data_IF_101007378700
#
_entry.id   IF_101007378700
#
_cell.length_a   1.000
_cell.length_b   1.000
_cell.length_c   1.000
_cell.angle_alpha   90.00
_cell.angle_beta   90.00
_cell.angle_gamma   90.00
#
_symmetry.space_group_name_H-M   'P 1'
#
loop_
_entity.id
_entity.type
_entity.pdbx_description
1 polymer ?
#
# COMPACT_ATOMS: atom_id res chain seq x y z
N UNK A 1 -7.72 -18.39 3.44
CA UNK A 1 -6.58 -18.06 3.90
C UNK A 1 -6.97 -17.91 5.28
N UNK A 2 -5.87 -18.26 6.43
CA UNK A 2 -6.36 -18.01 7.76
C UNK A 2 -5.45 -17.48 8.66
N UNK A 3 -5.78 -16.37 9.61
CA UNK A 3 -5.02 -16.23 10.54
C UNK A 3 -5.77 -15.98 12.03
N UNK A 4 -4.68 -16.32 12.90
CA UNK A 4 -5.21 -16.16 13.94
C UNK A 4 -4.27 -14.73 14.74
N UNK A 5 -4.68 -13.93 15.12
CA UNK A 5 -4.23 -12.83 16.50
C UNK A 5 -4.96 -13.19 17.54
N UNK A 6 -3.82 -13.02 18.34
CA UNK A 6 -4.29 -13.11 19.75
C UNK A 6 -3.49 -11.61 20.62
N UNK A 7 -4.20 -10.97 21.55
CA UNK A 7 -3.70 -9.74 22.30
C UNK A 7 -4.58 -9.70 23.45
N UNK A 8 -3.68 -9.77 24.33
CA UNK A 8 -3.82 -9.72 26.09
C UNK A 8 -4.10 -8.41 26.36
N UNK A 9 -5.61 -7.99 27.07
CA UNK A 9 -6.01 -7.21 27.47
C UNK A 9 -5.00 -6.90 29.25
N UNK A 10 -4.06 -5.59 28.81
CA UNK A 10 -3.06 -5.15 29.87
C UNK A 10 -4.18 -4.16 30.93
N UNK A 11 -2.68 -4.03 31.75
CA UNK A 11 -3.77 -3.11 32.98
C UNK A 11 -3.82 -1.08 32.88
N UNK A 12 -3.19 -1.12 31.96
CA UNK A 12 -3.86 0.00 30.92
C UNK A 12 -5.08 0.09 30.39
N UNK A 13 -5.89 -0.96 30.26
CA UNK A 13 -7.08 -0.82 29.79
C UNK A 13 -8.25 -0.76 31.13
N UNK A 14 -8.57 0.11 31.09
CA UNK A 14 -9.89 -0.17 31.95
C UNK A 14 -10.72 0.16 31.23
N UNK A 15 -11.26 -1.43 31.67
CA UNK A 15 -13.07 -1.65 31.13
C UNK A 15 -13.10 -0.74 29.53
N UNK A 16 -12.98 -1.50 28.38
CA UNK A 16 -13.50 -0.66 27.34
C UNK A 16 -13.81 -1.88 25.82
N UNK A 17 -15.05 -1.79 25.24
CA UNK A 17 -15.32 -2.16 24.11
C UNK A 17 -14.88 -3.35 23.60
N UNK A 18 -14.50 -4.14 23.23
CA UNK A 18 -13.56 -4.71 22.22
C UNK A 18 -13.66 -3.88 20.66
N UNK A 19 -14.56 -3.57 20.32
CA UNK A 19 -14.93 -2.88 19.11
C UNK A 19 -13.29 -1.05 18.94
N UNK A 20 -13.49 -0.58 20.81
CA UNK A 20 -12.35 0.57 20.67
C UNK A 20 -11.45 -0.31 21.29
N UNK A 21 -11.06 -1.39 21.95
CA UNK A 21 -9.84 -1.91 22.02
C UNK A 21 -9.55 -2.33 20.41
N UNK A 22 -9.83 -2.99 19.40
CA UNK A 22 -9.00 -3.11 18.30
C UNK A 22 -9.23 -1.84 17.46
N UNK A 23 -9.82 -1.02 17.26
CA UNK A 23 -9.37 0.52 16.85
C UNK A 23 -8.11 0.93 17.26
N UNK A 24 -7.96 0.87 18.66
CA UNK A 24 -6.55 1.40 19.56
C UNK A 24 -5.11 0.56 18.83
N UNK A 25 -5.38 -0.85 18.25
CA UNK A 25 -4.70 -1.72 17.77
C UNK A 25 -4.45 -1.33 16.48
N UNK A 26 -5.22 -0.22 15.74
CA UNK A 26 -5.26 0.18 14.01
C UNK A 26 -6.02 -0.74 13.45
N UNK A 27 -7.54 -1.60 13.86
CA UNK A 27 -8.21 -2.03 13.24
C UNK A 27 -9.13 -0.94 12.64
N UNK A 28 -9.37 -0.81 10.93
CA UNK A 28 -10.66 0.35 10.36
C UNK A 28 -11.37 -0.19 10.90
N UNK A 29 -12.37 0.62 10.86
CA UNK A 29 -13.89 0.88 10.94
C UNK A 29 -14.46 -0.85 9.86
N UNK A 30 -14.06 -1.00 9.15
CA UNK A 30 -14.06 -2.12 7.50
C UNK A 30 -13.83 -3.37 8.39
N UNK A 31 -12.66 -3.10 8.72
CA UNK A 31 -11.73 -4.49 9.29
C UNK A 31 -13.26 -5.03 10.49
N UNK A 32 -13.55 -4.15 11.25
CA UNK A 32 -14.57 -4.72 12.29
C UNK A 32 -16.24 -4.80 11.96
N UNK A 33 -16.14 -4.07 10.35
CA UNK A 33 -17.37 -4.68 9.61
C UNK A 33 -17.08 -6.40 9.06
N UNK A 34 -16.09 -6.39 8.73
CA UNK A 34 -15.82 -7.74 8.61
C UNK A 34 -15.68 -9.11 9.14
N UNK A 35 -14.81 -8.67 10.81
CA UNK A 35 -14.74 -9.86 11.94
C UNK A 35 -16.36 -9.96 12.36
N UNK A 36 -17.32 -8.81 12.23
CA UNK A 36 -18.76 -9.62 12.43
C UNK A 36 -19.63 -10.47 11.73
N UNK A 37 -18.94 -10.21 10.53
CA UNK A 37 -19.69 -11.49 9.39
C UNK A 37 -19.96 -13.08 9.55
N UNK A 38 -18.91 -13.03 11.26
CA UNK A 38 -18.78 -14.42 11.34
C UNK A 38 -18.56 -14.30 13.05
N UNK A 39 -19.73 -14.85 13.54
CA UNK A 39 -19.91 -14.74 15.20
C UNK A 39 -18.60 -15.95 15.49
N UNK A 40 -17.87 -16.52 14.97
CA UNK A 40 -16.68 -17.38 15.47
C UNK A 40 -15.52 -16.70 15.44
N UNK A 41 -15.47 -15.35 15.09
CA UNK A 41 -14.36 -14.63 14.49
C UNK A 41 -13.21 -14.00 15.65
N UNK A 42 -14.31 -13.72 16.84
CA UNK A 42 -14.14 -13.03 18.15
C UNK A 42 -14.15 -13.73 18.85
N UNK A 43 -13.26 -14.08 20.11
CA UNK A 43 -13.53 -14.73 21.02
C UNK A 43 -12.84 -13.91 22.29
N UNK A 44 -13.37 -13.55 23.42
CA UNK A 44 -13.25 -13.38 24.88
C UNK A 44 -12.94 -14.65 25.36
N UNK A 45 -11.73 -15.06 26.18
CA UNK A 45 -11.17 -15.93 26.95
C UNK A 45 -11.61 -17.49 26.67
N UNK A 46 -11.30 -17.21 25.04
CA UNK A 46 -11.99 -18.99 24.25
C UNK A 46 -13.33 -18.56 23.71
N UNK A 47 -14.38 -17.88 24.66
CA UNK A 47 -15.54 -17.89 24.25
C UNK A 47 -16.20 -16.64 22.98
N UNK A 48 -16.91 -16.74 22.11
CA UNK A 48 -17.37 -16.17 20.81
C UNK A 48 -17.97 -14.54 21.96
N UNK A 49 -17.81 -13.50 21.69
CA UNK A 49 -17.87 -12.19 22.18
C UNK A 49 -18.79 -11.25 21.00
N UNK A 50 -19.38 -10.52 21.10
CA UNK A 50 -19.51 -9.26 20.31
C UNK A 50 -18.72 -8.32 20.48
N UNK A 51 -18.57 -7.16 19.60
CA UNK A 51 -17.96 -5.90 19.56
C UNK A 51 -18.19 -5.18 20.86
N UNK A 52 -19.29 -5.27 21.56
CA UNK A 52 -19.95 -4.50 22.68
C UNK A 52 -19.75 -5.09 23.82
N UNK A 53 -18.73 -6.48 24.05
CA UNK A 53 -18.00 -7.06 25.13
C UNK A 53 -17.35 -6.16 25.66
N UNK A 54 -17.27 -5.89 27.03
CA UNK A 54 -16.21 -5.08 27.53
C UNK A 54 -15.33 -6.02 28.05
N UNK A 55 -13.76 -5.72 28.15
CA UNK A 55 -12.75 -6.27 27.95
C UNK A 55 -12.34 -6.03 29.58
N UNK A 56 -11.92 -6.49 30.48
CA UNK A 56 -11.11 -6.96 31.76
C UNK A 56 -10.06 -7.18 31.25
N UNK A 57 -8.62 -6.43 32.40
CA UNK A 57 -7.34 -6.51 32.36
C UNK A 57 -7.51 -8.07 32.62
N UNK A 58 -6.15 -8.49 31.65
CA UNK A 58 -5.55 -9.98 31.94
C UNK A 58 -6.82 -10.74 30.71
N UNK A 59 -7.83 -10.02 30.23
CA UNK A 59 -8.71 -10.90 29.15
C UNK A 59 -7.67 -11.05 27.96
N UNK A 60 -7.75 -12.33 27.37
CA UNK A 60 -7.19 -12.46 26.01
C UNK A 60 -8.08 -12.81 24.87
N UNK A 61 -8.02 -11.69 24.32
CA UNK A 61 -8.56 -11.44 22.82
C UNK A 61 -8.13 -12.31 21.47
N UNK A 62 -9.21 -13.32 21.19
CA UNK A 62 -8.51 -14.35 19.95
C UNK A 62 -9.32 -13.55 18.69
N UNK A 63 -8.41 -13.66 17.44
CA UNK A 63 -9.04 -12.92 16.52
C UNK A 63 -9.25 -14.41 15.70
N UNK A 64 -9.86 -14.82 14.71
CA UNK A 64 -9.67 -15.45 13.36
C UNK A 64 -10.37 -15.04 11.87
N UNK A 65 -9.27 -14.49 11.36
CA UNK A 65 -9.23 -13.57 10.18
C UNK A 65 -9.54 -15.05 8.94
N UNK A 66 -10.15 -14.81 8.50
CA UNK A 66 -10.34 -15.98 7.57
C UNK A 66 -10.90 -15.33 5.40
N UNK A 67 -10.18 -15.61 4.83
CA UNK A 67 -10.78 -15.64 3.76
C UNK A 67 -10.85 -16.84 2.77
N UNK A 68 -11.66 -16.94 2.14
CA UNK A 68 -12.21 -17.96 1.43
C UNK A 68 -12.57 -18.21 0.43
N UNK A 69 -12.24 -17.17 -0.40
CA UNK A 69 -12.56 -16.69 -1.84
C UNK A 69 -11.26 -15.57 -2.09
N UNK A 70 -10.47 -16.34 -3.66
CA UNK A 70 -9.80 -15.23 -4.29
C UNK A 70 -10.46 -14.15 -5.09
N UNK A 71 -9.46 -13.12 -5.58
CA UNK A 71 -9.86 -11.95 -6.65
C UNK A 71 -10.46 -12.37 -7.76
N UNK A 72 -11.67 -12.56 -8.16
CA UNK A 72 -12.94 -13.01 -8.97
C UNK A 72 -11.83 -12.78 -10.54
N UNK A 73 -11.23 -11.44 -10.73
CA UNK A 73 -11.30 -10.90 -12.23
C UNK A 73 -9.49 -11.13 -12.44
N UNK A 74 -8.59 -11.33 -11.73
CA UNK A 74 -7.65 -11.96 -11.64
C UNK A 74 -6.76 -13.17 -11.86
N UNK A 75 -6.96 -13.22 -13.67
CA UNK A 75 -6.45 -14.87 -13.68
C UNK A 75 -5.35 -15.07 -12.86
N UNK A 76 -4.69 -16.31 -12.92
CA UNK A 76 -3.24 -16.68 -12.18
C UNK A 76 -2.44 -17.04 -13.39
N UNK A 77 -1.29 -16.39 -13.22
CA UNK A 77 -0.61 -16.65 -14.58
C UNK A 77 0.92 -16.50 -13.65
N UNK A 78 1.74 -17.75 -14.42
CA UNK A 78 2.89 -18.16 -13.91
C UNK A 78 4.09 -16.78 -14.42
N UNK A 79 4.43 -15.97 -13.56
CA UNK A 79 5.29 -14.84 -14.14
C UNK A 79 5.97 -14.68 -13.18
N UNK A 80 7.69 -14.22 -13.48
CA UNK A 80 8.58 -14.46 -12.19
C UNK A 80 8.63 -12.66 -11.46
N UNK A 81 8.64 -14.02 -9.63
CA UNK A 81 8.71 -12.72 -8.62
C UNK A 81 9.36 -12.85 -8.25
N UNK A 82 9.74 -11.60 -7.68
CA UNK A 82 11.62 -11.38 -6.64
C UNK A 82 10.55 -11.33 -4.92
N UNK A 83 10.73 -11.87 -4.46
CA UNK A 83 9.82 -11.73 -3.00
C UNK A 83 11.26 -11.90 -2.13
N UNK A 84 11.25 -10.26 -1.83
CA UNK A 84 12.05 -9.46 -0.95
C UNK A 84 12.10 -10.06 0.52
N UNK A 85 10.30 -10.24 1.14
CA UNK A 85 9.87 -10.36 2.16
C UNK A 85 8.98 -11.01 2.56
N UNK A 86 8.39 -12.06 3.12
CA UNK A 86 7.40 -12.71 3.27
C UNK A 86 6.73 -13.30 4.74
N UNK A 87 5.71 -12.56 5.61
CA UNK A 87 5.43 -13.47 6.55
C UNK A 87 3.87 -14.25 6.49
N UNK A 88 2.93 -13.62 7.93
CA UNK A 88 1.93 -14.21 8.13
C UNK A 88 1.10 -13.21 7.18
N UNK A 89 1.40 -12.02 7.66
CA UNK A 89 0.37 -10.56 7.14
C UNK A 89 0.95 -10.52 5.97
N UNK A 90 2.10 -9.75 5.51
CA UNK A 90 2.61 -9.03 4.22
C UNK A 90 3.40 -9.73 3.37
N UNK A 91 3.65 -9.21 2.39
CA UNK A 91 4.74 -9.62 1.28
C UNK A 91 5.59 -8.15 0.96
N UNK A 92 6.46 -8.27 0.70
CA UNK A 92 7.59 -7.57 0.18
C UNK A 92 7.88 -7.75 -1.04
N UNK A 93 7.72 -7.22 -2.49
CA UNK A 93 7.97 -7.79 -3.75
C UNK A 93 8.51 -6.76 -4.31
N UNK A 94 10.20 -7.02 -4.85
CA UNK A 94 10.97 -6.13 -6.08
C UNK A 94 10.20 -6.56 -7.29
N UNK A 95 9.35 -5.30 -7.78
CA UNK A 95 8.60 -5.42 -8.79
C UNK A 95 9.24 -5.13 -10.15
N UNK A 96 9.72 -5.64 -11.09
CA UNK A 96 10.89 -5.28 -12.48
C UNK A 96 9.63 -4.28 -13.20
N UNK A 97 10.69 -3.33 -13.87
CA UNK A 97 9.99 -2.66 -14.90
C UNK A 97 9.53 -3.32 -15.89
N UNK A 98 8.27 -2.62 -16.89
CA UNK A 98 7.32 -3.29 -17.75
C UNK A 98 6.10 -3.98 -16.44
N UNK A 99 6.46 -4.36 -15.70
CA UNK A 99 4.88 -5.21 -15.05
C UNK A 99 3.96 -4.38 -14.37
N UNK A 100 2.62 -4.12 -14.94
CA UNK A 100 1.92 -3.12 -14.18
C UNK A 100 1.02 -3.91 -12.64
N UNK A 101 0.82 -3.18 -11.94
CA UNK A 101 0.59 -3.73 -10.56
C UNK A 101 -0.76 -4.38 -10.67
N UNK A 102 -1.73 -3.87 -11.21
CA UNK A 102 -3.23 -4.62 -11.59
C UNK A 102 -3.21 -4.88 -12.85
N UNK A 103 -4.17 -6.09 -13.51
CA UNK A 103 -4.26 -6.05 -14.72
C UNK A 103 -5.39 -4.51 -15.59
N UNK A 104 -4.82 -4.43 -16.50
CA UNK A 104 -5.19 -3.45 -17.19
C UNK A 104 -5.95 -3.76 -18.93
N UNK A 105 -6.31 -2.75 -19.72
CA UNK A 105 -6.49 -2.69 -21.31
C UNK A 105 -5.31 -3.14 -21.28
N UNK A 106 -4.84 -3.80 -22.60
CA UNK A 106 -3.64 -4.58 -23.27
C UNK A 106 -2.41 -4.99 -22.09
N UNK A 107 -3.00 -5.47 -20.82
CA UNK A 107 -1.98 -5.91 -19.69
C UNK A 107 -2.52 -6.86 -18.82
N UNK A 108 -3.42 -7.67 -19.67
CA UNK A 108 -4.46 -8.52 -18.64
C UNK A 108 -3.93 -9.52 -17.97
N UNK A 109 -2.44 -9.85 -18.30
CA UNK A 109 -2.64 -11.83 -18.19
C UNK A 109 -0.47 -10.97 -17.69
N UNK A 110 -0.12 -9.73 -17.58
CA UNK A 110 1.18 -9.72 -17.01
C UNK A 110 1.05 -8.83 -15.89
N UNK A 111 0.70 -8.84 -15.23
CA UNK A 111 0.46 -8.13 -14.15
C UNK A 111 1.15 -8.81 -12.74
N UNK A 112 1.66 -7.76 -11.91
CA UNK A 112 2.10 -8.29 -10.18
C UNK A 112 0.42 -9.07 -9.70
N UNK A 113 -0.68 -8.67 -9.56
CA UNK A 113 -1.84 -9.62 -9.34
C UNK A 113 -2.17 -10.96 -9.36
N UNK A 114 -1.53 -11.16 -11.17
CA UNK A 114 -1.58 -12.30 -11.94
C UNK A 114 -0.65 -12.76 -11.47
N UNK A 115 1.03 -12.58 -10.94
CA UNK A 115 1.81 -13.56 -11.18
C UNK A 115 1.13 -14.07 -9.47
N UNK A 116 0.49 -13.40 -8.87
CA UNK A 116 0.65 -13.69 -6.93
C UNK A 116 -0.77 -14.51 -6.84
N UNK A 117 -1.78 -14.12 -8.00
CA UNK A 117 -2.67 -15.32 -7.76
C UNK A 117 -2.34 -16.63 -8.34
N UNK A 118 -1.12 -16.85 -9.19
CA UNK A 118 -0.74 -17.92 -9.34
C UNK A 118 0.30 -18.70 -8.26
N UNK A 119 0.55 -17.73 -7.95
CA UNK A 119 1.94 -18.04 -6.43
C UNK A 119 0.26 -18.57 -5.35
N UNK A 120 -0.08 -17.75 -5.41
CA UNK A 120 -1.14 -18.48 -4.05
C UNK A 120 -2.26 -20.04 -4.42
N UNK A 121 -2.48 -19.97 -5.52
CA UNK A 121 -2.64 -21.00 -6.57
C UNK A 121 -2.36 -22.10 -5.85
N UNK A 122 -1.16 -22.48 -6.74
CA UNK A 122 0.15 -23.10 -6.25
C UNK A 122 -0.06 -23.82 -4.49
N UNK A 123 -0.15 -22.78 -4.28
CA UNK A 123 -0.46 -23.50 -2.78
C UNK A 123 -1.67 -23.40 -2.16
N UNK A 124 -2.67 -23.30 -3.05
CA UNK A 124 -4.29 -23.99 -2.37
C UNK A 124 -5.00 -22.78 -1.82
N UNK A 125 -3.75 -21.81 -1.84
CA UNK A 125 -4.93 -21.17 -0.86
C UNK A 125 -5.43 -19.86 -1.39
N UNK A 126 -7.06 -19.26 -1.12
CA UNK A 126 -7.46 -18.31 -1.56
C UNK A 126 -6.53 -17.14 -1.13
N UNK A 127 -6.85 -16.12 -2.10
CA UNK A 127 -5.58 -15.05 -2.05
C UNK A 127 -6.50 -13.85 -2.98
N UNK A 128 -6.65 -12.67 -1.73
CA UNK A 128 -7.46 -11.49 -2.35
C UNK A 128 -6.25 -10.21 -2.41
N UNK A 129 -5.95 -9.93 -3.87
CA UNK A 129 -4.72 -9.40 -3.93
C UNK A 129 -4.82 -7.84 -3.39
N UNK A 130 -4.21 -7.42 -2.47
CA UNK A 130 -4.32 -5.64 -1.83
C UNK A 130 -2.78 -5.56 -2.00
N UNK A 131 -2.59 -4.51 -2.80
CA UNK A 131 -1.34 -3.75 -2.86
C UNK A 131 -1.45 -2.62 -1.73
N UNK A 132 -0.49 -2.39 -1.33
CA UNK A 132 -0.22 -0.90 -0.32
C UNK A 132 0.03 0.22 -0.93
N UNK A 133 1.49 0.22 -1.98
CA UNK A 133 2.19 1.21 -2.46
C UNK A 133 1.60 0.82 -4.26
N UNK A 134 1.46 1.50 -4.78
CA UNK A 134 1.38 1.05 -6.02
C UNK A 134 2.36 2.03 -7.11
N UNK A 135 3.27 1.03 -7.64
CA UNK A 135 4.40 1.65 -8.65
C UNK A 135 3.59 1.57 -10.32
N UNK A 136 4.25 2.34 -10.95
CA UNK A 136 4.11 2.93 -12.43
C UNK A 136 4.29 1.48 -13.05
N UNK A 137 3.79 1.34 -14.10
CA UNK A 137 4.15 -0.21 -15.12
C UNK A 137 5.85 0.13 -15.42
N UNK A 138 6.08 0.77 -15.55
CA UNK A 138 7.84 1.15 -16.02
C UNK A 138 8.72 1.40 -14.54
N UNK A 139 8.42 1.50 -13.54
CA UNK A 139 8.79 1.84 -11.85
C UNK A 139 8.84 0.59 -11.74
N UNK A 140 10.16 0.27 -11.34
CA UNK A 140 10.90 -0.87 -10.50
C UNK A 140 11.08 -0.97 -8.71
N UNK A 141 11.24 -1.51 -8.17
CA UNK A 141 11.26 -1.42 -6.89
C UNK A 141 10.43 -1.93 -6.02
N UNK A 142 10.54 -1.31 -4.62
CA UNK A 142 9.64 -2.32 -3.60
C UNK A 142 7.80 -1.94 -3.69
N UNK A 143 7.32 -2.87 -3.63
CA UNK A 143 5.87 -2.70 -3.20
C UNK A 143 5.30 -3.95 -2.37
N UNK A 144 4.47 -3.20 -1.69
CA UNK A 144 3.89 -4.46 -0.39
C UNK A 144 2.25 -4.76 -0.70
N UNK A 145 2.52 -6.01 -0.49
CA UNK A 145 1.20 -6.43 -0.51
C UNK A 145 0.75 -7.25 0.85
N UNK A 146 -0.84 -6.73 1.40
CA UNK A 146 -1.28 -7.32 2.41
C UNK A 146 -1.76 -8.89 2.49
N UNK A 147 -1.29 -9.86 2.72
CA UNK A 147 -1.90 -11.21 2.92
C UNK A 147 -3.63 -11.40 3.23
N UNK A 148 -4.36 -10.47 4.44
CA UNK A 148 -5.16 -10.43 4.41
C UNK A 148 -5.66 -8.93 4.88
N UNK A 149 -7.49 -9.07 4.97
CA UNK A 149 -7.88 -7.45 4.85
C UNK A 149 -7.68 -6.60 6.23
N UNK A 150 -7.48 -7.27 7.29
CA UNK A 150 -6.87 -6.62 8.58
C UNK A 150 -5.59 -6.01 8.29
N UNK A 151 -4.35 -6.54 8.03
CA UNK A 151 -3.50 -6.40 7.41
C UNK A 151 -2.87 -4.94 6.84
N UNK A 152 -4.06 -5.01 5.62
CA UNK A 152 -3.95 -4.19 4.66
C UNK A 152 -4.57 -3.14 4.91
N UNK A 153 -5.82 -3.07 5.90
CA UNK A 153 -5.85 -1.93 6.92
C UNK A 153 -5.37 -1.03 8.16
N UNK A 154 -4.45 -1.75 8.24
CA UNK A 154 -3.23 -1.45 9.30
C UNK A 154 -2.35 -0.67 8.41
N UNK A 155 -1.96 -1.76 7.44
CA UNK A 155 -0.65 -1.21 6.31
C UNK A 155 -0.70 0.33 5.38
N UNK A 156 -2.41 0.45 5.14
CA UNK A 156 -2.95 1.20 4.68
C UNK A 156 -3.01 3.08 5.81
N UNK A 157 -3.29 2.73 6.50
CA UNK A 157 -3.33 3.64 7.94
C UNK A 157 -1.73 4.10 8.22
N UNK A 158 -0.72 2.96 8.21
CA UNK A 158 0.70 3.69 8.66
C UNK A 158 1.11 4.56 7.29
N UNK A 159 0.74 4.25 6.03
CA UNK A 159 1.27 5.00 4.81
C UNK A 159 0.50 6.43 5.10
N UNK A 160 -1.08 6.24 5.46
CA UNK A 160 -1.59 7.69 5.22
C UNK A 160 -1.23 8.59 6.57
N UNK A 161 -1.02 8.00 7.42
CA UNK A 161 -1.10 8.65 8.93
C UNK A 161 0.97 8.96 9.30
N UNK A 162 1.05 9.87 8.40
CA UNK A 162 3.14 9.72 7.97
C UNK A 162 3.89 10.48 9.52
N UNK A 163 2.78 11.51 10.34
CA UNK A 163 3.55 11.93 11.85
C UNK A 163 3.91 10.47 12.63
N UNK A 164 3.14 9.17 12.66
CA UNK A 164 3.37 7.67 13.40
C UNK A 164 3.98 6.48 12.32
N UNK A 165 3.48 6.81 11.07
CA UNK A 165 3.95 5.72 10.11
C UNK A 165 5.69 5.79 10.10
N UNK A 166 5.83 4.23 10.39
CA UNK A 166 7.18 3.55 9.92
C UNK A 166 7.32 3.52 8.65
N UNK A 167 6.63 3.55 7.69
CA UNK A 167 6.91 3.62 6.17
C UNK A 167 7.06 4.63 5.35
N UNK A 168 8.23 4.81 4.98
CA UNK A 168 8.50 5.76 3.96
C UNK A 168 8.99 5.81 2.63
N UNK A 169 8.40 6.22 1.77
CA UNK A 169 8.06 6.10 0.73
C UNK A 169 9.65 6.75 0.02
N UNK A 170 10.72 6.09 -0.88
CA UNK A 170 11.53 7.12 -1.32
C UNK A 170 11.76 6.04 -2.56
N UNK A 171 12.23 7.08 -3.39
CA UNK A 171 12.63 7.08 -4.77
C UNK A 171 13.57 7.43 -5.02
N UNK A 172 14.89 6.78 -6.21
CA UNK A 172 15.46 7.07 -7.00
C UNK A 172 14.99 7.28 -8.53
N UNK A 173 15.60 8.99 -8.83
CA UNK A 173 15.45 8.77 -9.96
C UNK A 173 16.46 9.93 -11.07
N UNK A 174 17.02 9.83 -12.40
CA UNK A 174 17.52 10.47 -13.28
C UNK A 174 16.91 11.59 -13.81
N UNK A 175 17.07 12.78 -13.17
CA UNK A 175 16.58 14.22 -14.24
C UNK A 175 17.73 14.22 -15.02
N UNK A 176 17.12 15.34 -16.27
CA UNK A 176 17.57 15.66 -17.66
C UNK A 176 17.91 17.20 -17.24
N UNK A 177 19.48 17.33 -17.16
CA UNK A 177 19.57 18.95 -16.23
C UNK A 177 20.40 18.88 -15.34
N UNK A 178 20.89 20.13 -14.80
CA UNK A 178 21.71 20.28 -13.78
C UNK A 178 20.52 20.82 -12.42
N UNK A 179 20.01 19.63 -11.70
CA UNK A 179 18.72 20.56 -11.10
C UNK A 179 19.00 21.34 -9.75
N UNK A 180 18.38 22.89 -10.19
CA UNK A 180 18.73 23.41 -9.35
C UNK A 180 17.72 24.37 -8.32
N UNK A 181 16.96 24.45 -7.24
CA UNK A 181 18.15 23.94 -6.02
C UNK A 181 18.26 22.85 -6.25
N UNK A 182 19.36 22.46 -5.45
CA UNK A 182 19.77 20.64 -5.17
C UNK A 182 18.91 19.79 -4.19
N UNK A 183 18.33 21.11 -3.08
CA UNK A 183 16.73 20.02 -2.45
C UNK A 183 15.56 21.23 -2.59
N UNK A 184 14.79 20.58 -2.20
CA UNK A 184 13.52 21.44 -2.03
C UNK A 184 12.28 20.65 -1.80
N UNK A 185 11.05 21.44 -2.34
CA UNK A 185 9.73 20.47 -2.15
C UNK A 185 8.95 21.46 -3.19
N UNK A 186 8.68 19.67 -3.51
CA UNK A 186 7.07 20.60 -5.16
C UNK A 186 5.66 20.33 -4.69
N UNK A 187 5.39 21.51 -4.32
CA UNK A 187 3.41 21.60 -4.26
C UNK A 187 3.14 22.08 -4.67
N UNK A 188 2.29 21.41 -5.80
CA UNK A 188 1.37 21.19 -7.04
C UNK A 188 0.76 20.67 -7.19
N UNK A 189 -0.68 20.82 -7.43
CA UNK A 189 -1.96 19.93 -7.51
C UNK A 189 -2.02 19.27 -8.83
N UNK A 190 -2.22 17.50 -8.44
CA UNK A 190 -1.94 17.17 -9.74
C UNK A 190 -3.53 16.58 -10.35
N UNK A 191 -4.26 16.95 -11.72
CA UNK A 191 -5.04 17.13 -11.93
C UNK A 191 -4.99 15.84 -13.65
N UNK A 192 -6.01 15.61 -14.08
CA UNK A 192 -6.36 14.89 -15.56
C UNK A 192 -6.31 16.19 -16.54
N UNK A 193 -5.45 15.99 -17.50
CA UNK A 193 -5.19 16.76 -18.80
C UNK A 193 -6.39 16.78 -19.37
N UNK A 194 -6.62 18.03 -20.23
CA UNK A 194 -7.73 18.40 -20.33
C UNK A 194 -8.04 17.30 -21.97
N UNK A 195 -8.57 17.08 -22.26
CA UNK A 195 -9.02 15.66 -23.61
C UNK A 195 -8.12 14.61 -23.65
N UNK A 196 -7.55 14.35 -22.49
CA UNK A 196 -7.25 12.96 -22.03
C UNK A 196 -7.39 11.93 -21.02
N UNK A 197 -7.62 10.68 -21.57
CA UNK A 197 -7.83 9.86 -20.26
C UNK A 197 -6.72 9.26 -19.44
N UNK A 198 -5.62 9.45 -19.73
CA UNK A 198 -4.17 8.62 -19.43
C UNK A 198 -3.26 9.46 -18.73
N UNK A 199 -3.28 11.10 -19.50
CA UNK A 199 -2.34 12.25 -19.12
C UNK A 199 -2.56 13.33 -17.91
N UNK A 200 -1.53 13.05 -17.07
CA UNK A 200 -2.15 14.03 -15.77
C UNK A 200 -0.77 15.23 -16.13
N UNK A 201 -1.06 16.20 -15.63
CA UNK A 201 -0.81 17.50 -15.54
C UNK A 201 -0.50 18.07 -14.13
N UNK A 202 0.21 19.19 -13.59
CA UNK A 202 -0.26 20.18 -12.74
C UNK A 202 -1.59 20.71 -13.11
N UNK A 203 -2.38 21.10 -12.02
CA UNK A 203 -3.86 21.66 -12.30
C UNK A 203 -4.09 22.46 -10.44
N UNK A 204 -3.93 23.71 -10.83
CA UNK A 204 -4.11 24.24 -9.50
C UNK A 204 -5.68 24.48 -9.12
N UNK A 205 -6.38 24.49 -10.12
CA UNK A 205 -8.23 24.62 -9.85
C UNK A 205 -8.68 23.71 -9.61
N UNK A 206 -8.59 22.40 -10.07
CA UNK A 206 -9.30 21.17 -9.72
C UNK A 206 -8.41 19.79 -9.12
N UNK A 207 -6.70 19.90 -9.52
CA UNK A 207 -5.97 18.88 -9.37
C UNK A 207 -6.59 18.38 -7.51
N UNK A 208 -6.04 17.12 -7.37
CA UNK A 208 -5.82 16.70 -6.47
C UNK A 208 -4.99 16.86 -5.52
N UNK A 209 -4.28 17.49 -4.32
CA UNK A 209 -3.27 17.85 -3.74
C UNK A 209 -2.16 16.94 -3.51
N UNK A 210 -0.93 17.31 -3.66
CA UNK A 210 0.43 16.54 -4.42
C UNK A 210 1.60 17.31 -3.81
N UNK A 211 2.38 16.04 -2.97
CA UNK A 211 3.99 17.07 -2.60
C UNK A 211 5.17 15.81 -2.50
N UNK A 212 6.10 16.70 -3.31
CA UNK A 212 7.49 15.96 -3.11
C UNK A 212 8.61 16.71 -2.66
N UNK A 213 8.78 15.88 -2.11
CA UNK A 213 10.25 16.66 -1.34
C UNK A 213 11.91 15.53 -2.25
N UNK A 214 12.69 16.61 -2.83
CA UNK A 214 13.65 16.23 -3.28
C UNK A 214 14.97 16.31 -3.12
N UNK A 215 15.99 15.69 -3.20
CA UNK A 215 17.12 15.58 -2.79
C UNK A 215 18.20 15.40 -3.85
N UNK A 216 19.05 15.99 -4.81
CA UNK A 216 19.98 15.85 -5.66
C UNK A 216 21.38 15.02 -4.84
N UNK A 217 21.87 14.00 -5.21
CA UNK A 217 22.63 12.78 -5.02
C UNK A 217 23.56 12.93 -5.31
N UNK A 218 23.58 13.00 -6.98
CA UNK A 218 24.93 13.29 -7.79
C UNK A 218 24.86 13.57 -9.05
N UNK A 219 25.47 14.78 -9.78
CA UNK A 219 25.47 14.93 -11.30
C UNK A 219 26.63 14.85 -12.14
N UNK A 220 26.18 14.28 -13.03
CA UNK A 220 26.73 13.36 -14.27
C UNK A 220 26.36 14.36 -15.61
N UNK A 221 27.28 14.58 -16.66
CA UNK A 221 26.99 14.30 -18.12
C UNK A 221 25.33 14.82 -18.51
N UNK A 222 25.49 16.19 -17.69
CA UNK A 222 24.23 16.84 -18.18
C UNK A 222 22.92 16.53 -17.20
N UNK A 223 22.69 15.22 -16.25
CA UNK A 223 21.63 14.45 -15.52
C UNK A 223 22.36 14.22 -14.07
N UNK A 224 21.08 14.55 -13.48
CA UNK A 224 21.27 14.45 -11.87
C UNK A 224 20.58 13.30 -11.36
N UNK A 225 21.21 12.43 -10.56
CA UNK A 225 20.48 11.63 -9.72
C UNK A 225 19.41 11.98 -8.53
N UNK A 226 18.63 12.04 -8.36
CA UNK A 226 17.80 12.87 -7.33
C UNK A 226 16.76 11.57 -6.62
N UNK A 227 17.29 11.74 -5.51
CA UNK A 227 15.88 10.90 -4.33
C UNK A 227 15.08 11.74 -3.93
N UNK A 228 13.61 11.23 -4.62
CA UNK A 228 12.42 11.80 -4.23
C UNK A 228 12.17 10.89 -3.06
N UNK A 229 11.22 11.82 -1.90
CA UNK A 229 10.15 11.39 -0.30
C UNK A 229 9.21 11.97 -1.03
N UNK A 230 7.86 10.50 -0.93
CA UNK A 230 6.54 11.08 -1.22
C UNK A 230 5.58 11.40 0.09
N UNK A 231 5.14 12.45 0.17
CA UNK A 231 4.09 12.45 1.30
C UNK A 231 2.51 12.34 -0.01
N UNK A 232 2.44 12.34 -0.78
CA UNK A 232 1.06 11.73 -1.53
C UNK A 232 1.66 10.88 -2.32
N UNK A 233 0.59 10.10 -3.44
CA UNK A 233 0.57 9.16 -3.91
C UNK A 233 0.26 8.99 -4.97
N UNK A 234 -0.02 10.28 -6.10
CA UNK A 234 -0.86 10.37 -7.52
C UNK A 234 -0.41 9.69 -8.16
N UNK A 235 -0.86 9.38 -9.09
CA UNK A 235 -0.43 8.79 -10.48
C UNK A 235 0.31 9.60 -11.35
N UNK A 236 1.49 8.89 -11.61
CA UNK A 236 2.50 9.77 -12.36
C UNK A 236 3.41 10.91 -11.50
N UNK A 237 3.29 11.14 -10.23
CA UNK A 237 3.53 12.17 -9.19
C UNK A 237 5.00 12.73 -9.61
N UNK A 238 6.06 11.75 -9.37
CA UNK A 238 7.32 12.51 -9.64
C UNK A 238 7.80 12.46 -11.14
N UNK A 239 7.30 11.95 -11.95
CA UNK A 239 7.19 12.17 -13.55
C UNK A 239 6.84 13.96 -13.77
N UNK A 240 5.26 13.96 -13.37
CA UNK A 240 4.78 14.89 -13.49
C UNK A 240 5.63 16.60 -12.64
N UNK A 241 6.00 16.12 -11.42
CA UNK A 241 6.82 17.39 -10.43
C UNK A 241 7.88 17.90 -10.96
N UNK A 242 8.85 16.44 -11.38
CA UNK A 242 10.06 16.90 -11.90
C UNK A 242 10.13 17.55 -13.16
N UNK A 243 9.54 17.14 -13.87
CA UNK A 243 8.61 17.93 -15.16
C UNK A 243 8.61 19.33 -15.32
N UNK A 244 7.29 19.77 -14.10
CA UNK A 244 7.02 20.99 -13.72
C UNK A 244 8.50 21.93 -13.36
N UNK A 245 8.96 21.02 -12.34
CA UNK A 245 10.27 22.15 -12.13
C UNK A 245 11.18 22.24 -13.25
N UNK A 246 11.12 21.94 -14.25
CA UNK A 246 11.82 22.10 -15.39
C UNK A 246 12.71 21.07 -15.70
N UNK A 247 12.90 20.01 -14.71
CA UNK A 247 14.20 18.41 -14.96
C UNK A 247 13.13 17.15 -14.89
N UNK A 248 12.40 16.90 -16.68
CA UNK A 248 12.17 15.52 -16.54
C UNK A 248 12.54 14.77 -16.85
N UNK A 249 12.40 13.54 -15.82
CA UNK A 249 13.25 12.40 -16.11
C UNK A 249 13.48 11.29 -17.36
N UNK A 250 14.69 10.84 -16.86
CA UNK A 250 15.27 10.09 -18.21
C UNK A 250 14.17 9.15 -18.30
N UNK A 251 13.68 8.94 -20.03
CA UNK A 251 12.70 7.93 -20.29
C UNK A 251 11.40 8.03 -20.17
N UNK A 252 11.25 9.77 -20.29
CA UNK A 252 9.33 10.10 -19.82
C UNK A 252 9.17 10.87 -20.86
#
# INVERSE_FOLDING_TARGET
>A
MERTLIYTADNSIVSMPVSYFLKQKGFSSQNLVQLKKDPSAVLANGIPCFMNHVLQPGDTLTLHIREDHSSEKIPPVNLPLNIVYEDADLMVIDKPAGMPIHPSMNNYYNSLANALAYYFEQQNCPFVFRCINRLDRDTSGLTIVAKHYVSAGMLSAMIANKATSGITREYLAIAKGSVCPLEGTITAPLGRKEGSIIERTVDFENGESAVTHYRVLDEKNGHSLVSLILETGRTHQIRIHMKYLGYPLIGD
#
